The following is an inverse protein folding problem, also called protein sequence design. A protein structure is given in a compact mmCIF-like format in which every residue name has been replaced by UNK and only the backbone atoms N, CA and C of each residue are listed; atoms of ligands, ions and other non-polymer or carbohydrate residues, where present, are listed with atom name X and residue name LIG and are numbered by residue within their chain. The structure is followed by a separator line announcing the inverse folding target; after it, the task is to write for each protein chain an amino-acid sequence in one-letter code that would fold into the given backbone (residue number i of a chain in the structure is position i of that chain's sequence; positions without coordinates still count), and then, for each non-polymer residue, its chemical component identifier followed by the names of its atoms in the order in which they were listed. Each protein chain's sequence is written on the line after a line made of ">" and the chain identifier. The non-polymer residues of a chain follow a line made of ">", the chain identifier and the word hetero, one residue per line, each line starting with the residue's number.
data_IF_839568324816
#
_entry.id   IF_839568324816
#
_cell.length_a   1.000
_cell.length_b   1.000
_cell.length_c   1.000
_cell.angle_alpha   90.00
_cell.angle_beta   90.00
_cell.angle_gamma   90.00
#
_symmetry.space_group_name_H-M   'P 1'
#
loop_
_entity.id
_entity.type
_entity.pdbx_description
1 polymer ?
#
# COMPACT_ATOMS: atom_id res chain seq x y z
N UNK A 1 54.09 -33.52 82.83
CA UNK A 1 54.25 -32.77 82.04
C UNK A 1 53.26 -31.56 81.23
N UNK A 2 53.51 -30.62 81.44
CA UNK A 2 54.90 -29.93 81.10
C UNK A 2 54.58 -28.61 80.17
N UNK A 3 54.19 -27.67 81.04
CA UNK A 3 54.89 -26.17 80.95
C UNK A 3 54.74 -25.31 80.32
N UNK A 4 54.53 -23.81 80.51
CA UNK A 4 54.34 -22.83 80.09
C UNK A 4 55.68 -22.49 79.16
N UNK A 5 55.15 -21.71 77.77
CA UNK A 5 55.87 -19.91 77.89
C UNK A 5 55.52 -19.33 76.40
N UNK A 6 55.47 -17.77 75.92
CA UNK A 6 55.40 -17.33 75.11
C UNK A 6 56.66 -16.63 74.39
N UNK A 7 55.67 -16.05 73.38
CA UNK A 7 57.10 -15.41 72.87
C UNK A 7 56.83 -15.20 70.88
N UNK A 8 55.65 -14.17 70.72
CA UNK A 8 56.15 -12.66 70.31
C UNK A 8 56.88 -12.54 68.52
N UNK A 9 56.24 -12.02 68.12
CA UNK A 9 57.26 -11.83 66.79
C UNK A 9 56.46 -11.32 65.33
N UNK A 10 56.26 -10.00 65.71
CA UNK A 10 55.84 -9.38 63.79
C UNK A 10 56.75 -8.70 63.61
N UNK A 11 57.83 -8.01 62.59
CA UNK A 11 56.54 -7.26 61.84
C UNK A 11 56.77 -8.04 60.54
N UNK A 12 56.23 -7.54 58.75
CA UNK A 12 56.16 -6.49 58.44
C UNK A 12 54.94 -6.58 57.23
N UNK A 13 54.88 -5.03 56.71
CA UNK A 13 53.71 -4.93 55.87
C UNK A 13 54.15 -5.58 54.27
N UNK A 14 52.91 -5.75 53.77
CA UNK A 14 52.96 -5.00 52.50
C UNK A 14 51.95 -4.47 51.79
N UNK A 15 51.52 -3.68 52.07
CA UNK A 15 50.28 -3.33 51.21
C UNK A 15 50.25 -2.71 49.87
N UNK A 16 50.39 -3.49 49.08
CA UNK A 16 50.51 -3.67 47.65
C UNK A 16 49.24 -2.68 46.85
N UNK A 17 49.41 -1.42 46.60
CA UNK A 17 48.47 -0.44 46.21
C UNK A 17 48.04 -0.65 44.92
N UNK A 18 47.43 -1.51 44.29
CA UNK A 18 46.93 -1.60 42.98
C UNK A 18 46.29 -0.64 42.55
N UNK A 19 47.02 0.62 42.17
CA UNK A 19 46.75 1.94 41.20
C UNK A 19 45.91 1.47 39.95
N UNK A 20 44.92 1.69 39.76
CA UNK A 20 43.53 1.67 38.23
C UNK A 20 44.55 1.91 36.95
N UNK A 21 43.93 1.13 36.42
CA UNK A 21 43.52 1.30 35.00
C UNK A 21 42.22 0.97 34.29
N UNK A 22 41.41 1.90 34.77
CA UNK A 22 40.42 2.26 34.17
C UNK A 22 40.55 2.12 32.60
N UNK A 23 41.22 1.33 31.92
CA UNK A 23 40.63 1.86 30.38
C UNK A 23 39.34 2.06 30.07
N UNK A 24 39.03 3.41 29.92
CA UNK A 24 37.52 3.67 29.37
C UNK A 24 37.59 2.93 28.16
N UNK A 25 36.81 1.94 28.03
CA UNK A 25 35.81 1.42 26.78
C UNK A 25 35.40 2.35 26.53
N UNK A 26 35.52 3.05 25.48
CA UNK A 26 35.29 3.87 24.65
C UNK A 26 34.55 2.83 23.31
N UNK A 27 33.15 2.51 23.49
CA UNK A 27 32.35 2.30 22.54
C UNK A 27 32.33 3.25 21.40
N UNK A 28 32.68 2.72 20.32
CA UNK A 28 32.11 3.63 19.25
C UNK A 28 30.84 4.07 19.39
N UNK A 29 30.40 5.27 19.10
CA UNK A 29 28.98 5.81 19.44
C UNK A 29 28.24 4.85 18.06
N UNK A 30 27.31 3.94 19.18
CA UNK A 30 26.71 3.19 17.80
C UNK A 30 25.99 4.37 17.13
N UNK A 31 26.24 4.07 15.69
CA UNK A 31 25.93 4.92 14.82
C UNK A 31 24.02 4.70 14.83
N UNK A 32 23.89 6.20 14.98
CA UNK A 32 22.12 6.22 15.61
C UNK A 32 21.83 6.01 14.19
N UNK A 33 20.71 4.89 14.00
CA UNK A 33 20.33 4.65 12.85
C UNK A 33 19.38 6.05 12.90
N UNK A 34 19.71 7.27 11.80
CA UNK A 34 19.18 7.92 11.29
C UNK A 34 17.36 7.56 11.47
N UNK A 35 16.87 8.48 12.19
CA UNK A 35 15.30 7.52 12.86
C UNK A 35 14.80 6.82 11.43
N UNK A 36 14.48 5.84 11.19
CA UNK A 36 14.27 5.47 9.90
C UNK A 36 12.75 6.24 9.63
N UNK A 37 12.27 7.40 8.81
CA UNK A 37 11.60 8.27 8.48
C UNK A 37 10.56 7.69 8.15
N UNK A 38 9.45 7.89 8.51
CA UNK A 38 8.09 8.28 7.92
C UNK A 38 8.40 8.92 6.42
N UNK A 39 7.79 8.00 5.39
CA UNK A 39 7.68 8.03 4.13
C UNK A 39 7.08 8.25 3.32
N UNK A 40 6.54 8.87 2.01
CA UNK A 40 5.49 8.12 1.28
C UNK A 40 5.63 9.33 -0.04
N UNK A 41 5.25 8.94 -1.38
CA UNK A 41 5.25 9.03 -2.44
C UNK A 41 4.26 9.29 -3.31
N UNK A 42 4.08 9.38 -4.21
CA UNK A 42 2.56 9.46 -5.15
C UNK A 42 3.42 9.70 -6.20
N UNK A 43 2.79 9.82 -7.73
CA UNK A 43 2.99 9.83 -9.19
C UNK A 43 2.13 9.74 -9.86
N UNK A 44 1.62 10.31 -11.15
CA UNK A 44 0.90 10.01 -12.35
C UNK A 44 1.90 9.91 -13.74
N UNK A 45 1.99 8.70 -14.16
CA UNK A 45 3.44 8.61 -14.84
C UNK A 45 2.36 8.44 -16.37
N UNK A 46 2.91 9.70 -16.98
CA UNK A 46 1.39 10.13 -18.28
C UNK A 46 2.39 10.15 -19.41
N UNK A 47 3.19 9.59 -19.59
CA UNK A 47 4.01 9.65 -21.30
C UNK A 47 4.58 8.38 -21.06
N UNK A 48 3.74 7.19 -21.46
CA UNK A 48 3.95 5.89 -21.34
C UNK A 48 4.84 4.84 -21.97
N UNK A 49 5.45 5.95 -23.54
CA UNK A 49 6.42 6.06 -24.04
C UNK A 49 7.92 6.75 -24.05
N UNK A 50 7.69 7.35 -23.34
CA UNK A 50 8.68 8.22 -23.17
C UNK A 50 10.03 7.46 -22.23
N UNK A 51 11.21 7.44 -22.65
CA UNK A 51 12.20 6.91 -21.80
C UNK A 51 12.54 6.63 -20.93
N UNK A 52 12.18 8.14 -20.41
CA UNK A 52 13.19 8.88 -18.93
C UNK A 52 12.66 10.50 -18.89
N UNK A 53 11.64 10.61 -18.19
CA UNK A 53 10.97 12.17 -17.66
C UNK A 53 10.61 11.87 -16.02
N UNK A 54 10.82 13.47 -15.51
CA UNK A 54 9.98 13.61 -14.35
C UNK A 54 8.25 13.96 -14.61
N UNK A 55 7.55 13.49 -13.64
CA UNK A 55 5.69 13.71 -13.90
C UNK A 55 5.45 14.96 -13.65
N UNK A 56 4.57 15.95 -13.98
CA UNK A 56 4.53 16.69 -13.33
C UNK A 56 4.10 16.80 -11.93
N UNK A 57 4.12 18.15 -11.45
CA UNK A 57 4.51 18.30 -9.91
C UNK A 57 3.32 18.46 -9.22
N UNK A 58 1.77 18.77 -10.31
CA UNK A 58 0.60 18.21 -9.66
C UNK A 58 0.21 17.26 -9.41
N UNK A 59 0.91 16.66 -9.98
CA UNK A 59 0.08 15.07 -10.25
C UNK A 59 1.73 14.03 -9.74
N UNK A 60 2.47 14.60 -8.76
CA UNK A 60 3.55 14.51 -8.28
C UNK A 60 3.87 14.48 -6.61
N UNK A 61 4.59 14.01 -5.62
CA UNK A 61 4.96 14.27 -4.82
C UNK A 61 5.72 13.46 -3.78
N UNK A 62 7.04 13.78 -3.48
CA UNK A 62 7.60 12.67 -2.25
C UNK A 62 7.43 13.77 -1.05
N UNK A 63 7.66 13.12 -0.17
CA UNK A 63 7.83 13.65 1.38
C UNK A 63 8.92 14.01 1.52
N UNK A 64 9.77 13.70 0.78
CA UNK A 64 11.11 14.15 1.76
C UNK A 64 11.61 15.65 0.84
N UNK A 65 10.69 15.95 -0.11
CA UNK A 65 11.24 17.31 -0.81
C UNK A 65 11.69 16.69 -2.00
N UNK A 66 12.31 15.75 -2.66
CA UNK A 66 12.80 15.24 -3.60
C UNK A 66 11.62 14.90 -5.01
N UNK A 67 12.45 14.79 -6.31
CA UNK A 67 11.60 14.51 -7.36
C UNK A 67 11.54 13.06 -7.68
N UNK A 68 10.01 12.85 -8.24
CA UNK A 68 10.00 11.67 -9.06
C UNK A 68 10.67 11.75 -10.05
N UNK A 69 11.26 10.22 -10.71
CA UNK A 69 11.33 10.19 -11.74
C UNK A 69 10.81 8.98 -12.43
N UNK A 70 10.09 8.68 -13.46
CA UNK A 70 10.10 7.85 -14.12
C UNK A 70 11.26 7.03 -15.65
N UNK A 71 11.49 5.98 -15.48
CA UNK A 71 12.01 5.62 -16.65
C UNK A 71 11.45 3.88 -17.18
N UNK A 72 11.17 3.93 -18.61
CA UNK A 72 10.73 3.13 -19.03
C UNK A 72 11.67 1.92 -19.74
N UNK A 73 11.65 1.08 -19.00
CA UNK A 73 12.97 -0.42 -19.07
C UNK A 73 12.29 -1.18 -20.83
N UNK A 74 10.96 -1.02 -20.69
CA UNK A 74 10.87 -1.80 -21.91
C UNK A 74 9.28 -1.65 -22.31
N UNK A 75 8.23 -2.19 -23.36
CA UNK A 75 7.35 -2.08 -23.34
C UNK A 75 6.17 -2.51 -22.46
N UNK A 76 5.75 -1.90 -21.91
CA UNK A 76 4.87 -1.66 -20.35
C UNK A 76 5.68 -2.14 -18.98
N UNK A 77 6.62 -1.80 -19.23
CA UNK A 77 7.78 -2.28 -18.45
C UNK A 77 8.24 -0.56 -17.79
N UNK A 78 8.16 -0.53 -16.59
CA UNK A 78 8.50 0.87 -15.86
C UNK A 78 9.20 0.46 -14.38
N UNK A 79 10.26 1.78 -14.44
CA UNK A 79 10.91 1.69 -13.23
C UNK A 79 10.63 3.40 -12.54
N UNK A 80 9.62 3.24 -11.36
CA UNK A 80 9.90 4.55 -10.85
C UNK A 80 10.78 5.17 -10.04
N UNK A 81 11.36 5.78 -9.55
CA UNK A 81 12.70 6.44 -8.67
C UNK A 81 11.88 7.29 -7.50
N UNK A 82 12.17 6.62 -6.58
CA UNK A 82 11.68 7.67 -5.34
C UNK A 82 12.77 8.06 -4.73
N UNK A 83 13.58 9.32 -4.85
CA UNK A 83 14.53 9.39 -4.28
C UNK A 83 14.30 9.84 -2.72
N UNK A 84 15.37 9.24 -1.69
CA UNK A 84 15.59 9.43 -0.32
C UNK A 84 14.33 8.44 0.36
N UNK A 85 13.20 7.70 -0.56
CA UNK A 85 12.71 7.01 0.57
C UNK A 85 13.60 5.82 -0.02
N UNK A 86 14.38 4.82 -0.01
CA UNK A 86 15.04 3.53 -0.18
C UNK A 86 15.42 3.17 1.45
N UNK A 87 14.06 2.16 1.58
CA UNK A 87 13.98 1.84 3.21
C UNK A 87 13.78 0.37 2.74
N UNK A 88 14.17 -0.25 3.78
CA UNK A 88 13.41 -2.32 3.76
C UNK A 88 11.88 -1.97 4.06
N UNK A 89 11.04 -2.42 3.36
CA UNK A 89 9.65 -2.76 3.28
C UNK A 89 8.66 -1.88 2.63
N UNK A 90 7.66 -1.22 3.79
CA UNK A 90 6.52 -0.79 2.95
C UNK A 90 5.32 -1.58 1.97
N UNK A 91 5.05 -0.65 1.41
CA UNK A 91 3.52 -0.44 0.54
C UNK A 91 3.65 -0.15 -0.49
N UNK A 92 3.55 -0.60 -1.82
CA UNK A 92 3.50 0.12 -3.09
C UNK A 92 2.11 -0.63 -3.96
N UNK A 93 2.03 0.83 -4.25
CA UNK A 93 0.22 0.39 -4.85
C UNK A 93 0.32 1.03 -7.01
N UNK A 94 0.02 0.46 -7.50
CA UNK A 94 0.05 1.17 -8.73
C UNK A 94 -1.62 0.77 -9.74
N UNK A 95 -2.08 1.61 -10.08
CA UNK A 95 -3.51 1.22 -10.94
C UNK A 95 -3.13 1.85 -12.38
N UNK A 96 -3.82 1.33 -13.40
CA UNK A 96 -3.94 1.79 -14.53
C UNK A 96 -4.85 2.70 -14.99
N UNK A 97 -4.52 3.96 -15.98
CA UNK A 97 -4.90 5.06 -16.11
C UNK A 97 -5.18 5.36 -17.72
N UNK A 98 -6.83 5.91 -17.97
CA UNK A 98 -6.95 6.33 -19.34
C UNK A 98 -8.41 4.96 -19.68
N UNK A 99 -9.12 5.06 -21.05
CA UNK A 99 -10.44 4.49 -21.24
C UNK A 99 -9.86 3.05 -22.03
N UNK A 100 -8.70 1.80 -21.76
CA UNK A 100 -8.61 1.36 -22.11
C UNK A 100 -8.83 0.27 -20.63
N UNK A 101 -9.11 -1.00 -21.29
CA UNK A 101 -9.08 -1.97 -20.22
C UNK A 101 -7.65 -2.62 -19.90
N UNK A 102 -6.78 -2.07 -20.19
CA UNK A 102 -4.97 -2.70 -20.00
C UNK A 102 -4.87 -2.44 -18.15
N UNK A 103 -4.64 -3.01 -17.54
CA UNK A 103 -3.98 -3.13 -16.22
C UNK A 103 -2.86 -3.11 -15.75
N UNK A 104 -2.31 -2.25 -14.64
CA UNK A 104 -0.99 -1.84 -14.23
C UNK A 104 -0.73 -2.96 -12.53
N UNK A 105 0.08 -3.18 -12.18
CA UNK A 105 0.85 -3.98 -11.17
C UNK A 105 1.94 -3.78 -10.81
N UNK A 106 2.11 -4.27 -9.63
CA UNK A 106 3.85 -3.95 -9.20
C UNK A 106 4.12 -5.21 -9.71
N UNK A 107 5.66 -4.63 -10.16
CA UNK A 107 6.86 -5.86 -10.65
C UNK A 107 7.02 -6.28 -9.28
N UNK A 108 7.97 -5.31 -8.81
CA UNK A 108 9.08 -5.45 -7.37
C UNK A 108 8.88 -3.95 -7.07
N UNK A 109 9.36 -4.18 -5.66
CA UNK A 109 9.90 -2.55 -5.41
C UNK A 109 10.89 -2.90 -4.69
N UNK A 110 12.12 -2.56 -4.40
CA UNK A 110 13.65 -2.65 -3.93
C UNK A 110 13.75 -1.32 -3.44
N UNK A 111 15.12 -0.90 -2.28
CA UNK A 111 16.00 0.11 -2.77
C UNK A 111 17.30 0.02 -3.28
N UNK A 112 17.90 0.86 -3.72
CA UNK A 112 18.90 1.25 -4.31
C UNK A 112 19.62 2.29 -3.65
N UNK A 113 20.52 2.04 -2.58
CA UNK A 113 21.21 3.27 -1.69
C UNK A 113 19.94 4.46 -0.80
N UNK A 114 20.07 5.08 -1.30
CA UNK A 114 18.69 6.18 -0.60
C UNK A 114 17.62 6.37 -0.82
N UNK A 115 17.74 5.49 -2.43
CA UNK A 115 16.22 5.83 -3.48
C UNK A 115 15.72 4.20 -3.14
N UNK A 116 14.44 4.25 -3.14
CA UNK A 116 13.03 3.39 -3.83
C UNK A 116 13.24 3.05 -4.87
N UNK A 117 13.23 2.11 -5.75
CA UNK A 117 13.15 1.28 -7.03
C UNK A 117 11.91 0.44 -7.28
N UNK A 118 10.33 1.04 -7.64
CA UNK A 118 9.50 0.66 -7.93
C UNK A 118 9.29 0.64 -9.08
N UNK A 119 9.31 -1.00 -9.82
CA UNK A 119 8.78 -1.59 -10.96
C UNK A 119 7.06 -1.74 -11.32
N UNK A 120 6.79 -1.27 -11.91
CA UNK A 120 5.30 -1.39 -12.65
C UNK A 120 5.47 -1.82 -13.85
N UNK A 121 4.27 -2.65 -13.63
CA UNK A 121 4.40 -3.92 -15.33
C UNK A 121 2.76 -3.44 -15.31
N UNK A 122 2.54 -3.56 -16.41
CA UNK A 122 1.43 -2.68 -17.01
C UNK A 122 1.32 -4.13 -18.78
N UNK A 123 -0.04 -4.22 -18.73
CA UNK A 123 -1.09 -5.29 -19.40
C UNK A 123 -2.17 -5.01 -20.43
N UNK A 124 -2.02 -5.41 -21.56
CA UNK A 124 -3.02 -5.47 -22.51
C UNK A 124 -3.30 -6.74 -22.53
N UNK A 125 -4.49 -7.50 -21.77
CA UNK A 125 -4.76 -8.79 -21.47
C UNK A 125 -3.27 -9.61 -21.35
N UNK A 126 -2.71 -10.44 -21.29
CA UNK A 126 -1.24 -10.84 -20.80
C UNK A 126 -0.24 -10.35 -21.23
N UNK A 127 -0.50 -9.54 -22.79
CA UNK A 127 0.67 -9.21 -23.21
C UNK A 127 1.03 -8.13 -22.43
N UNK A 128 2.47 -7.48 -22.49
CA UNK A 128 3.08 -5.91 -21.69
C UNK A 128 2.57 -5.41 -22.72
N UNK A 129 2.17 -3.74 -22.06
CA UNK A 129 1.63 -2.78 -22.74
C UNK A 129 1.85 -1.35 -22.50
N UNK A 130 2.49 -0.78 -22.83
CA UNK A 130 2.63 1.01 -23.20
C UNK A 130 1.51 1.43 -22.37
N UNK A 131 1.09 1.97 -21.11
CA UNK A 131 -0.09 2.14 -20.62
C UNK A 131 0.33 3.74 -19.30
N UNK A 132 -0.37 4.24 -19.08
CA UNK A 132 -0.64 5.50 -18.27
C UNK A 132 -0.99 4.99 -17.11
N UNK A 133 -0.31 5.39 -15.72
CA UNK A 133 -0.63 5.02 -14.50
C UNK A 133 -0.52 5.88 -13.37
N UNK A 134 -1.53 5.69 -12.42
CA UNK A 134 -0.98 6.05 -11.09
C UNK A 134 -0.01 4.98 -10.31
N UNK A 135 0.84 5.73 -9.62
CA UNK A 135 1.37 4.63 -8.38
C UNK A 135 1.98 5.55 -7.19
N UNK A 136 2.27 5.05 -6.18
CA UNK A 136 2.44 5.13 -5.07
C UNK A 136 2.66 4.38 -3.82
N UNK A 137 3.44 4.72 -2.71
CA UNK A 137 4.44 4.25 -2.21
C UNK A 137 4.11 4.77 -0.83
N UNK A 138 4.09 4.01 0.40
CA UNK A 138 4.02 4.33 1.98
C UNK A 138 5.14 3.65 2.75
N UNK A 139 6.09 3.90 3.56
CA UNK A 139 6.23 3.08 4.75
C UNK A 139 6.00 3.76 6.33
N UNK A 140 6.42 3.06 6.72
CA UNK A 140 5.38 3.70 8.45
C UNK A 140 4.69 4.83 8.38
N UNK A 141 3.53 4.28 8.08
CA UNK A 141 2.42 6.13 8.36
C UNK A 141 2.24 5.88 9.65
N UNK A 142 1.56 7.23 10.30
CA UNK A 142 1.51 7.18 11.50
C UNK A 142 -0.27 7.51 11.48
N UNK A 143 -0.56 7.23 10.64
CA UNK A 143 -2.20 6.88 10.90
C UNK A 143 -2.77 6.39 11.45
N UNK A 144 -3.85 5.83 12.40
CA UNK A 144 -4.37 5.65 13.43
C UNK A 144 -5.48 4.69 11.61
N UNK A 145 -6.07 3.65 12.46
CA UNK A 145 -6.83 2.69 11.48
C UNK A 145 -6.50 2.36 10.34
N UNK A 146 -4.81 2.51 10.10
CA UNK A 146 -4.39 2.09 9.16
C UNK A 146 -3.61 0.83 9.03
N UNK A 147 -3.92 -0.37 7.93
CA UNK A 147 -3.09 -1.73 7.85
C UNK A 147 -2.23 -1.63 6.60
N UNK A 148 -1.55 -2.01 6.29
CA UNK A 148 -0.78 -2.70 4.68
C UNK A 148 -0.20 -3.95 5.32
N UNK A 149 0.02 -4.89 3.59
CA UNK A 149 0.37 -5.99 3.98
C UNK A 149 1.11 -6.04 2.73
N UNK A 150 2.12 -6.87 2.67
CA UNK A 150 2.34 -7.79 1.18
C UNK A 150 2.20 -8.94 1.91
N UNK A 151 1.82 -9.86 0.61
CA UNK A 151 1.26 -11.47 0.51
C UNK A 151 2.45 -11.93 -0.38
N UNK A 152 3.43 -12.87 0.21
CA UNK A 152 4.59 -13.11 -0.46
C UNK A 152 4.61 -14.40 -0.55
N UNK A 153 3.73 -15.16 0.25
CA UNK A 153 3.74 -16.82 -0.08
C UNK A 153 1.80 -17.25 -0.26
N UNK A 154 2.23 -17.35 -1.76
CA UNK A 154 0.77 -16.93 -2.06
C UNK A 154 -0.16 -19.15 -1.90
N UNK A 155 0.74 -20.00 -1.58
CA UNK A 155 -0.03 -21.58 -2.01
C UNK A 155 0.28 -21.82 0.26
N UNK A 156 0.76 -20.56 1.41
CA UNK A 156 1.01 -21.24 2.23
C UNK A 156 -0.34 -21.15 2.56
N UNK A 157 -0.89 -22.09 3.24
CA UNK A 157 -2.36 -22.34 3.80
C UNK A 157 -2.50 -21.28 4.90
N UNK A 158 -1.70 -20.72 6.11
CA UNK A 158 -1.63 -19.24 6.28
C UNK A 158 -0.61 -19.11 7.01
N UNK A 159 -0.55 -18.17 6.74
CA UNK A 159 1.04 -17.06 7.58
C UNK A 159 0.99 -15.88 8.15
N UNK A 160 1.99 -15.05 8.25
CA UNK A 160 1.57 -13.88 8.82
C UNK A 160 3.02 -12.98 8.07
N UNK A 161 3.04 -11.75 7.11
CA UNK A 161 3.95 -11.25 6.57
C UNK A 161 4.84 -11.07 7.43
N UNK A 162 5.84 -10.75 6.53
CA UNK A 162 7.33 -10.17 7.48
C UNK A 162 7.26 -8.89 7.94
N UNK A 163 7.66 -8.45 9.33
CA UNK A 163 7.53 -7.33 10.22
C UNK A 163 7.60 -5.66 8.96
N UNK A 164 9.04 -5.86 7.96
CA UNK A 164 9.20 -4.83 7.08
C UNK A 164 7.90 -4.70 6.05
N UNK A 165 7.01 -5.81 5.78
CA UNK A 165 6.23 -5.86 4.86
C UNK A 165 4.72 -5.85 5.24
N UNK A 166 4.52 -5.05 6.59
CA UNK A 166 3.39 -4.98 7.11
C UNK A 166 3.22 -4.19 8.72
N UNK A 167 1.98 -3.53 8.52
CA UNK A 167 1.89 -2.54 9.13
C UNK A 167 0.80 -2.74 9.88
N UNK A 168 0.17 -2.56 11.25
CA UNK A 168 -1.09 -2.19 11.11
C UNK A 168 -1.00 -1.24 12.82
N UNK A 169 -1.59 -0.11 12.66
CA UNK A 169 -1.82 0.93 13.34
C UNK A 169 -1.96 0.25 14.96
N UNK A 170 -2.50 -0.23 15.09
CA UNK A 170 -2.81 -0.90 16.81
C UNK A 170 -1.82 -2.11 17.01
N UNK A 171 -0.52 -2.18 16.68
CA UNK A 171 0.37 -3.00 16.98
C UNK A 171 0.41 -4.68 16.69
N UNK A 172 -0.98 -4.91 16.34
CA UNK A 172 -1.22 -6.38 16.57
C UNK A 172 -0.43 -6.45 14.47
N UNK A 173 -0.32 -8.17 14.38
CA UNK A 173 -0.15 -8.58 13.55
C UNK A 173 -1.07 -8.44 12.29
N UNK A 174 -1.31 -8.36 11.09
CA UNK A 174 -1.75 -8.96 10.24
C UNK A 174 -1.77 -10.41 9.45
N UNK A 175 -2.81 -11.25 9.30
CA UNK A 175 -2.34 -12.46 8.71
C UNK A 175 -3.37 -12.80 7.83
N UNK A 176 -3.08 -14.01 6.82
CA UNK A 176 -3.28 -14.55 5.85
C UNK A 176 -3.56 -15.76 5.96
N UNK A 177 -4.62 -16.23 5.25
CA UNK A 177 -5.01 -17.76 5.17
C UNK A 177 -5.43 -17.49 3.93
N UNK A 178 -4.94 -18.87 2.92
CA UNK A 178 -5.11 -18.64 1.96
C UNK A 178 -6.66 -19.78 2.20
N UNK A 179 -7.82 -19.80 1.32
CA UNK A 179 -9.02 -20.71 1.71
C UNK A 179 -9.15 -21.53 0.35
N UNK A 180 -8.37 -21.23 -0.73
CA UNK A 180 -8.59 -21.86 -1.92
C UNK A 180 -7.16 -21.34 -3.36
N UNK A 181 -7.44 -21.83 -4.05
CA UNK A 181 -6.61 -21.07 -5.27
C UNK A 181 -7.11 -19.84 -6.00
N UNK A 182 -6.02 -18.77 -5.98
CA UNK A 182 -6.25 -17.36 -5.80
C UNK A 182 -7.92 -16.95 -4.68
N UNK A 183 -8.07 -17.55 -3.63
CA UNK A 183 -8.84 -16.97 -2.56
C UNK A 183 -8.06 -16.91 -1.36
N UNK A 184 -8.37 -15.74 -0.74
CA UNK A 184 -7.17 -15.39 0.39
C UNK A 184 -8.29 -14.47 1.29
N UNK A 185 -8.45 -14.93 2.90
CA UNK A 185 -8.67 -13.90 3.57
C UNK A 185 -7.92 -13.63 4.15
N UNK A 186 -7.91 -12.52 4.64
CA UNK A 186 -6.72 -11.30 5.31
C UNK A 186 -7.42 -10.55 6.43
N UNK A 187 -6.68 -11.09 7.63
CA UNK A 187 -7.08 -10.60 8.99
C UNK A 187 -6.36 -8.94 8.95
N UNK A 188 -7.10 -8.06 9.98
CA UNK A 188 -6.14 -6.75 10.05
C UNK A 188 -6.95 -6.87 11.99
N UNK A 189 -6.29 -7.57 12.78
CA UNK A 189 -6.52 -7.21 13.90
C UNK A 189 -6.68 -5.62 14.68
N UNK A 190 -7.63 -5.46 15.64
CA UNK A 190 -7.05 -4.33 16.42
C UNK A 190 -7.47 -2.62 16.09
N UNK A 191 -7.32 -2.62 14.77
CA UNK A 191 -8.10 -1.27 14.20
C UNK A 191 -9.57 -0.89 14.08
N UNK A 192 -10.01 -0.52 14.52
CA UNK A 192 -11.38 -0.11 14.48
C UNK A 192 -12.39 -0.77 13.35
N UNK A 193 -11.77 -0.71 12.00
CA UNK A 193 -12.76 -1.56 11.48
C UNK A 193 -11.59 -1.05 9.74
N UNK A 194 -12.65 -1.54 8.61
CA UNK A 194 -11.60 -1.28 7.51
C UNK A 194 -12.75 -0.21 6.20
N UNK A 195 -12.11 1.09 6.35
CA UNK A 195 -13.32 1.78 5.54
C UNK A 195 -12.80 1.78 3.96
N UNK A 196 -11.93 1.92 3.48
CA UNK A 196 -11.14 1.73 2.30
C UNK A 196 -9.96 0.19 1.98
N UNK A 197 -10.52 -0.52 1.01
CA UNK A 197 -9.46 -1.54 0.38
C UNK A 197 -8.86 -1.36 -0.73
N UNK A 198 -7.76 -0.85 -0.58
CA UNK A 198 -6.77 -1.17 -1.96
C UNK A 198 -6.07 -2.53 -2.33
N UNK A 199 -5.82 -3.21 -3.37
CA UNK A 199 -5.27 -3.85 -3.80
C UNK A 199 -4.68 -3.77 -5.02
N UNK A 200 -3.35 -4.11 -5.22
CA UNK A 200 -2.62 -4.25 -6.28
C UNK A 200 -1.69 -6.10 -6.42
N UNK A 201 -1.89 -6.36 -7.74
CA UNK A 201 -1.18 -7.80 -7.73
C UNK A 201 0.49 -7.48 -7.83
N UNK A 202 1.08 -8.72 -7.55
CA UNK A 202 2.67 -8.21 -7.90
C UNK A 202 3.10 -9.77 -8.63
N UNK A 203 3.83 -9.07 -9.24
CA UNK A 203 5.15 -10.14 -9.96
C UNK A 203 5.23 -9.57 -11.18
N UNK A 204 6.16 -10.53 -12.09
CA UNK A 204 6.50 -10.51 -13.58
C UNK A 204 4.78 -10.60 -14.38
N UNK A 205 4.08 -12.03 -14.02
CA UNK A 205 2.94 -12.51 -14.77
C UNK A 205 1.83 -11.57 -14.47
N UNK A 206 0.84 -11.47 -15.36
CA UNK A 206 -0.73 -10.96 -14.69
C UNK A 206 -0.75 -11.31 -13.79
N UNK A 207 -1.51 -11.20 -12.56
CA UNK A 207 -2.42 -12.02 -11.67
C UNK A 207 -3.22 -10.38 -11.19
N UNK A 208 -4.21 -10.35 -11.77
CA UNK A 208 -5.57 -9.71 -11.27
C UNK A 208 -6.24 -9.98 -9.92
N UNK A 209 -5.96 -9.30 -8.93
CA UNK A 209 -6.07 -9.83 -7.39
C UNK A 209 -7.57 -8.30 -7.53
N UNK A 210 -8.38 -8.89 -6.36
CA UNK A 210 -10.08 -7.94 -6.40
C UNK A 210 -10.47 -7.79 -5.18
N UNK A 211 -11.19 -7.35 -4.82
CA UNK A 211 -11.46 -7.06 -3.13
C UNK A 211 -13.04 -8.16 -3.75
N UNK A 212 -12.81 -9.12 -3.14
CA UNK A 212 -14.30 -10.13 -3.16
C UNK A 212 -15.19 -9.52 -1.80
N UNK A 213 -14.98 -9.02 -0.88
CA UNK A 213 -15.77 -8.62 0.44
C UNK A 213 -14.92 -8.27 1.36
N UNK A 214 -15.28 -7.30 2.41
CA UNK A 214 -14.50 -6.87 3.65
C UNK A 214 -15.74 -6.95 4.13
N UNK A 215 -15.34 -6.76 5.98
CA UNK A 215 -15.89 -6.46 7.04
C UNK A 215 -15.13 -6.21 7.73
N UNK A 216 -15.74 -5.09 9.24
CA UNK A 216 -15.03 -5.26 10.18
C UNK A 216 -15.35 -5.84 11.34
N UNK A 217 -15.11 -6.03 11.94
CA UNK A 217 -15.12 -6.54 13.48
C UNK A 217 -15.92 -5.83 13.91
N UNK A 218 -17.04 -6.01 14.68
CA UNK A 218 -17.98 -4.46 15.94
C UNK A 218 -17.00 -4.53 17.17
N UNK A 219 -17.44 -3.88 17.86
CA UNK A 219 -16.60 -3.66 19.18
C UNK A 219 -17.66 -4.90 19.83
N UNK A 220 -16.94 -5.46 20.88
CA UNK A 220 -15.65 -4.97 21.93
C UNK A 220 -14.39 -5.80 20.64
N UNK A 221 -14.74 -6.51 19.59
CA UNK A 221 -13.63 -6.91 19.08
C UNK A 221 -13.34 -6.43 17.52
N UNK A 222 -12.42 -4.81 17.82
CA UNK A 222 -11.63 -4.64 16.84
C UNK A 222 -11.08 -5.46 15.87
N UNK A 223 -11.61 -4.94 14.71
CA UNK A 223 -10.59 -5.35 13.77
C UNK A 223 -11.24 -5.54 12.38
N UNK A 224 -10.86 -5.98 11.37
CA UNK A 224 -11.93 -6.82 9.91
C UNK A 224 -11.01 -7.55 9.44
N UNK A 225 -11.56 -7.63 8.61
CA UNK A 225 -11.49 -9.21 7.23
C UNK A 225 -11.75 -8.84 5.96
N UNK A 226 -10.82 -8.71 5.13
CA UNK A 226 -10.56 -8.65 3.37
C UNK A 226 -10.76 -10.54 2.99
N UNK A 227 -11.64 -10.47 2.01
CA UNK A 227 -11.57 -11.28 1.16
C UNK A 227 -11.19 -10.79 -0.34
N UNK A 228 -9.81 -11.55 -0.79
CA UNK A 228 -8.86 -11.57 -1.89
C UNK A 228 -9.41 -12.47 -2.82
N UNK A 229 -9.24 -12.07 -4.44
CA UNK A 229 -9.65 -13.31 -5.28
C UNK A 229 -8.57 -12.56 -6.67
N UNK A 230 -7.74 -13.39 -6.37
CA UNK A 230 -6.65 -13.04 -7.83
C UNK A 230 -7.23 -14.18 -9.02
N UNK A 231 -7.08 -13.77 -10.04
CA UNK A 231 -6.83 -14.31 -11.36
C UNK A 231 -5.66 -13.70 -12.32
N UNK A 232 -5.96 -15.27 -12.99
CA UNK A 232 -4.22 -15.09 -14.43
C UNK A 232 -5.51 -13.94 -15.33
N UNK A 233 -4.71 -13.80 -16.14
CA UNK A 233 -4.88 -13.34 -17.64
C UNK A 233 -6.26 -13.62 -18.23
N UNK A 234 -6.66 -14.98 -18.00
CA UNK A 234 -8.00 -15.46 -18.49
C UNK A 234 -9.16 -15.98 -17.25
N UNK A 235 -8.96 -15.16 -16.71
CA UNK A 235 -9.86 -14.95 -15.56
C UNK A 235 -9.93 -16.50 -14.67
N UNK A 236 -8.95 -17.37 -15.09
CA UNK A 236 -9.21 -18.65 -14.21
C UNK A 236 -8.18 -18.27 -12.49
N UNK A 237 -8.65 -18.62 -11.91
CA UNK A 237 -8.53 -18.68 -10.45
C UNK A 237 -6.64 -18.99 -10.60
N UNK A 238 -5.55 -18.05 -9.81
CA UNK A 238 -4.48 -18.46 -9.53
C UNK A 238 -4.06 -18.16 -8.19
N UNK A 239 -3.38 -18.72 -7.75
CA UNK A 239 -2.45 -18.01 -6.34
C UNK A 239 -1.58 -17.42 -6.68
N UNK A 240 -1.34 -16.19 -6.07
CA UNK A 240 -0.78 -15.06 -6.23
C UNK A 240 -0.25 -13.89 -5.27
N UNK A 241 1.04 -13.17 -5.69
CA UNK A 241 1.47 -12.19 -4.51
C UNK A 241 0.40 -10.86 -4.78
N UNK A 242 -0.02 -10.40 -4.01
CA UNK A 242 -0.58 -8.54 -3.93
C UNK A 242 0.00 -7.91 -2.70
N UNK A 243 -0.10 -7.02 -3.02
CA UNK A 243 -0.35 -5.86 -1.71
C UNK A 243 -1.47 -5.41 -1.18
N UNK A 244 -1.97 -4.73 -0.11
CA UNK A 244 -3.37 -4.82 0.33
C UNK A 244 -2.86 -3.66 1.41
N UNK A 245 -3.97 -2.12 1.44
CA UNK A 245 -3.74 -1.93 2.52
C UNK A 245 -5.58 -1.55 2.85
N UNK A 246 -5.76 -0.78 3.82
CA UNK A 246 -6.54 -0.50 4.76
C UNK A 246 -6.56 0.58 5.08
N UNK A 247 -8.09 1.41 5.17
CA UNK A 247 -7.73 2.77 5.92
C UNK A 247 -9.33 3.14 6.57
N UNK A 248 -8.93 3.87 7.32
CA UNK A 248 -10.62 4.38 7.87
C UNK A 248 -10.24 6.09 7.98
N UNK A 249 -10.94 6.87 7.85
CA UNK A 249 -10.76 8.51 7.54
C UNK A 249 -9.60 9.16 7.39
N UNK A 250 -8.70 8.37 6.27
CA UNK A 250 -7.57 8.74 5.52
C UNK A 250 -7.76 8.02 4.50
N UNK A 251 -6.60 8.04 3.63
CA UNK A 251 -6.46 7.73 2.06
C UNK A 251 -5.32 6.21 2.16
N UNK A 252 -5.12 6.05 1.11
CA UNK A 252 -4.09 4.54 1.22
C UNK A 252 -2.94 5.00 1.35
N UNK A 253 -2.04 6.15 1.04
CA UNK A 253 -1.07 6.67 2.18
C UNK A 253 -0.80 7.20 3.54
N UNK A 254 -2.29 6.96 4.10
CA UNK A 254 -2.02 7.15 5.81
C UNK A 254 -2.41 8.95 5.30
N UNK A 255 -2.79 9.71 4.94
CA UNK A 255 -2.74 10.88 5.18
C UNK A 255 -4.49 11.53 4.36
N UNK A 256 -4.45 12.83 5.17
CA UNK A 256 -5.64 13.78 4.59
C UNK A 256 -4.54 15.25 3.31
N UNK A 257 -5.70 16.04 2.78
CA UNK A 257 -6.59 15.48 2.30
C UNK A 257 -6.92 14.63 1.36
N UNK A 258 -8.06 13.76 1.64
CA UNK A 258 -8.13 12.30 1.26
C UNK A 258 -10.00 12.37 1.23
N UNK A 259 -10.26 11.44 0.07
CA UNK A 259 -11.74 11.07 0.27
C UNK A 259 -12.06 9.55 -0.10
N UNK A 260 -12.53 8.37 0.29
CA UNK A 260 -12.66 7.38 -0.81
C UNK A 260 -14.05 6.72 -0.50
N UNK A 261 -14.38 6.31 -1.56
CA UNK A 261 -15.59 5.53 -1.85
C UNK A 261 -15.74 3.59 -1.69
N UNK A 262 -16.60 3.20 -1.56
CA UNK A 262 -17.08 1.59 -2.13
C UNK A 262 -18.56 2.16 -2.68
N UNK A 263 -18.53 2.19 -4.59
CA UNK A 263 -19.64 2.05 -4.99
C UNK A 263 -19.96 1.16 -5.48
N UNK A 264 -21.10 0.43 -5.68
CA UNK A 264 -21.90 -0.26 -6.44
C UNK A 264 -22.81 -0.33 -7.49
N UNK A 265 -22.96 -0.28 -8.79
CA UNK A 265 -23.85 0.11 -9.82
C UNK A 265 -25.04 0.27 -9.60
N UNK A 266 -26.03 1.21 -9.77
CA UNK A 266 -26.87 1.77 -9.39
C UNK A 266 -28.36 0.19 -9.42
N UNK A 267 -29.19 0.47 -8.83
CA UNK A 267 -30.72 -0.36 -8.85
C UNK A 267 -31.80 0.56 -9.75
N UNK A 268 -32.22 0.61 -10.69
CA UNK A 268 -31.93 -0.08 -12.09
C UNK A 268 -30.68 0.69 -12.70
N UNK A 269 -29.91 0.00 -13.16
CA UNK A 269 -28.97 0.43 -14.24
C UNK A 269 -29.12 1.80 -14.80
N UNK A 270 -30.48 1.94 -15.38
CA UNK A 270 -30.92 3.32 -16.18
C UNK A 270 -30.87 4.67 -15.41
N UNK A 271 -30.84 4.30 -13.80
CA UNK A 271 -30.41 5.62 -12.76
C UNK A 271 -29.10 6.26 -13.28
N UNK A 272 -29.44 7.98 -13.75
CA UNK A 272 -28.40 8.66 -13.88
C UNK A 272 -28.25 9.91 -13.06
N UNK A 273 -29.10 9.82 -12.08
CA UNK A 273 -29.13 10.82 -10.89
C UNK A 273 -27.91 10.69 -10.07
N UNK A 274 -26.88 11.25 -9.40
CA UNK A 274 -26.11 11.18 -8.32
C UNK A 274 -26.99 10.34 -7.20
N UNK A 275 -26.30 9.28 -6.37
CA UNK A 275 -26.34 8.73 -5.52
C UNK A 275 -25.73 8.61 -4.13
N UNK A 276 -25.61 8.56 -2.78
CA UNK A 276 -24.57 8.07 -2.10
C UNK A 276 -24.09 6.84 -1.85
N UNK A 277 -23.02 6.97 -2.40
CA UNK A 277 -22.42 5.09 -2.20
C UNK A 277 -22.31 4.63 -0.28
N UNK A 278 -22.21 3.61 -0.09
CA UNK A 278 -22.89 2.93 1.43
C UNK A 278 -21.32 3.13 2.59
N UNK A 279 -19.93 3.00 1.69
CA UNK A 279 -19.27 2.80 2.32
C UNK A 279 -18.49 4.28 1.99
N UNK A 280 -17.84 5.52 2.42
CA UNK A 280 -17.27 6.53 2.11
C UNK A 280 -16.66 6.97 3.29
N UNK A 281 -15.61 7.97 2.86
CA UNK A 281 -15.27 9.23 3.95
C UNK A 281 -14.77 10.26 2.52
N UNK A 282 -14.98 11.44 3.23
CA UNK A 282 -13.85 12.56 2.60
C UNK A 282 -13.66 13.56 3.86
N UNK A 283 -12.34 13.81 3.68
CA UNK A 283 -11.49 14.89 4.66
C UNK A 283 -12.35 15.83 5.00
N UNK A 284 -12.84 16.64 4.09
CA UNK A 284 -13.67 18.42 3.65
C UNK A 284 -15.10 18.03 4.64
N UNK A 285 -15.79 16.83 4.79
CA UNK A 285 -16.64 16.86 5.68
C UNK A 285 -17.85 16.77 5.08
N UNK A 286 -17.72 16.98 3.26
CA UNK A 286 -18.40 17.23 2.22
C UNK A 286 -19.04 15.75 2.12
N UNK A 287 -20.12 15.99 1.19
CA UNK A 287 -20.90 14.19 0.96
C UNK A 287 -20.34 13.68 -0.39
N UNK A 288 -19.92 12.46 -0.45
CA UNK A 288 -19.42 12.04 -1.87
C UNK A 288 -20.94 11.59 -2.58
N UNK A 289 -20.45 11.26 -4.00
CA UNK A 289 -22.12 10.91 -4.84
C UNK A 289 -21.50 9.95 -5.90
N UNK A 290 -21.69 8.93 -6.23
CA UNK A 290 -21.10 8.59 -7.64
C UNK A 290 -23.17 8.55 -8.27
N UNK A 291 -22.42 8.69 -9.77
CA UNK A 291 -23.30 9.16 -10.65
C UNK A 291 -22.48 7.85 -11.75
N UNK A 292 -23.62 7.04 -12.43
CA UNK A 292 -23.61 6.21 -13.63
C UNK A 292 -23.93 7.06 -14.81
N UNK A 293 -22.44 7.37 -15.95
CA UNK A 293 -22.64 8.04 -16.68
C UNK A 293 -22.49 7.13 -18.05
N UNK A 294 -22.23 5.74 -17.91
CA UNK A 294 -22.42 5.02 -19.38
C UNK A 294 -22.32 3.46 -18.59
N UNK A 295 -22.54 2.65 -19.83
CA UNK A 295 -22.14 0.93 -18.91
C UNK A 295 -19.99 0.97 -18.31
N UNK A 296 -20.44 0.92 -17.16
CA UNK A 296 -19.15 0.13 -16.87
C UNK A 296 -18.41 1.93 -16.06
N UNK A 297 -19.09 2.87 -16.37
CA UNK A 297 -18.55 4.01 -16.37
C UNK A 297 -19.50 4.83 -15.04
N UNK A 298 -18.43 5.23 -14.47
CA UNK A 298 -19.43 6.31 -13.02
C UNK A 298 -17.98 7.42 -13.37
N UNK A 299 -19.20 8.53 -12.28
CA UNK A 299 -18.45 10.05 -12.07
C UNK A 299 -18.63 9.70 -10.60
N UNK A 300 -17.56 9.93 -9.90
CA UNK A 300 -18.03 9.85 -8.26
C UNK A 300 -17.28 11.54 -8.03
N UNK A 301 -17.87 12.27 -7.34
CA UNK A 301 -17.79 13.14 -7.15
C UNK A 301 -17.46 13.77 -5.57
N UNK A 302 -16.02 14.04 -5.19
CA UNK A 302 -15.66 14.66 -4.05
C UNK A 302 -15.79 15.74 -3.85
N UNK A 303 -16.25 16.49 -3.36
CA UNK A 303 -16.39 17.66 -3.40
C UNK A 303 -15.49 18.16 -2.12
N UNK A 304 -14.54 19.37 -2.34
CA UNK A 304 -13.99 19.94 -1.71
C UNK A 304 -12.47 19.30 -1.53
N UNK A 305 -11.89 18.29 -2.41
CA UNK A 305 -11.12 18.05 -2.67
C UNK A 305 -9.81 18.31 -3.37
N UNK A 306 -8.66 18.52 -3.26
CA UNK A 306 -8.01 19.35 -4.49
C UNK A 306 -7.85 18.29 -5.62
N UNK A 307 -8.63 18.02 -6.69
CA UNK A 307 -8.71 17.28 -7.14
C UNK A 307 -7.92 17.34 -8.58
N UNK A 308 -6.95 18.71 -9.07
CA UNK A 308 -6.30 19.05 -9.65
C UNK A 308 -4.97 18.93 -9.54
N UNK A 309 -4.72 17.92 -8.75
CA UNK A 309 -3.03 16.89 -8.09
C UNK A 309 -3.80 15.83 -7.69
N UNK A 310 -2.81 15.32 -7.38
CA UNK A 310 -3.09 14.16 -6.35
C UNK A 310 -2.67 13.39 -7.10
N UNK A 311 -3.44 12.16 -6.26
CA UNK A 311 -3.30 11.08 -6.79
C UNK A 311 -4.25 9.96 -6.68
N UNK A 312 -4.79 9.19 -7.61
CA UNK A 312 -6.85 8.38 -7.34
C UNK A 312 -5.82 6.90 -7.62
N UNK A 313 -6.62 5.77 -6.56
CA UNK A 313 -6.49 4.22 -6.90
C UNK A 313 -7.50 3.84 -6.97
N UNK A 314 -7.68 3.14 -7.82
CA UNK A 314 -9.13 2.26 -8.48
C UNK A 314 -8.81 0.78 -7.65
N UNK A 315 -9.76 -0.21 -7.37
CA UNK A 315 -9.60 -1.41 -7.25
C UNK A 315 -10.89 -1.89 -7.13
N UNK A 316 -11.18 -3.30 -8.01
CA UNK A 316 -12.52 -3.89 -8.50
C UNK A 316 -12.83 -4.47 -7.29
N UNK A 317 -14.42 -4.52 -6.88
CA UNK A 317 -14.67 -5.05 -5.56
C UNK A 317 -15.58 -6.13 -6.64
N UNK A 318 -14.82 -7.47 -6.67
CA UNK A 318 -15.57 -8.74 -7.40
C UNK A 318 -14.80 -9.94 -6.99
N UNK A 319 -15.58 -10.87 -7.92
CA UNK A 319 -14.55 -12.10 -7.51
C UNK A 319 -13.68 -12.48 -8.92
N UNK A 320 -12.95 -11.44 -9.12
CA UNK A 320 -11.88 -11.53 -9.95
C UNK A 320 -11.94 -11.15 -11.59
N UNK A 321 -13.55 -11.48 -12.01
CA UNK A 321 -13.64 -11.59 -13.21
C UNK A 321 -13.82 -10.03 -14.11
N UNK A 322 -13.92 -8.95 -13.10
CA UNK A 322 -14.42 -8.06 -13.65
C UNK A 322 -12.74 -7.06 -13.53
N UNK A 323 -12.57 -6.02 -13.99
CA UNK A 323 -11.13 -5.10 -13.70
C UNK A 323 -11.71 -3.88 -13.80
N UNK A 324 -11.47 -3.00 -13.06
CA UNK A 324 -12.00 -1.71 -12.80
C UNK A 324 -10.62 -0.87 -12.84
N UNK A 325 -10.19 1.00 -13.35
CA UNK A 325 -9.54 1.74 -13.34
C UNK A 325 -9.82 3.31 -13.21
N UNK A 326 -8.18 4.47 -13.26
CA UNK A 326 -8.97 5.84 -13.31
C UNK A 326 -9.16 5.66 -14.94
N UNK A 327 -10.06 6.15 -15.38
CA UNK A 327 -10.36 6.73 -16.49
C UNK A 327 -9.98 8.15 -16.51
N UNK A 328 -10.09 9.04 -15.53
CA UNK A 328 -9.92 10.41 -15.27
C UNK A 328 -9.83 10.48 -13.71
N UNK A 329 -9.35 11.94 -13.27
CA UNK A 329 -9.66 12.35 -12.47
C UNK A 329 -9.37 13.89 -12.65
N UNK A 330 -10.22 14.98 -12.02
CA UNK A 330 -10.40 16.58 -12.02
C UNK A 330 -11.51 16.94 -11.19
N UNK A 331 -11.37 18.24 -11.55
CA UNK A 331 -12.49 19.61 -10.88
C UNK A 331 -13.96 18.74 -10.75
N UNK A 332 -14.72 17.69 -11.72
CA UNK A 332 -15.62 17.08 -11.38
C UNK A 332 -16.25 16.01 -10.58
N UNK A 333 -14.29 15.32 -10.30
CA UNK A 333 -14.71 13.85 -9.51
C UNK A 333 -13.95 13.16 -10.45
N UNK A 334 -13.51 11.50 -9.60
CA UNK A 334 -13.05 10.40 -10.14
C UNK A 334 -13.85 9.70 -11.22
N UNK A 335 -13.02 9.68 -12.11
CA UNK A 335 -14.33 8.76 -13.48
C UNK A 335 -13.34 7.50 -13.57
N UNK A 336 -14.30 6.85 -12.72
CA UNK A 336 -14.15 5.43 -13.26
C UNK A 336 -14.12 4.03 -14.25
N UNK A 337 -14.04 3.77 -15.23
CA UNK A 337 -14.35 2.90 -15.87
C UNK A 337 -13.96 1.36 -15.42
N UNK A 338 -15.16 0.40 -15.65
CA UNK A 338 -15.10 -0.90 -15.58
C UNK A 338 -15.41 -1.76 -16.84
N UNK A 339 -14.18 -2.98 -16.83
CA UNK A 339 -14.37 -3.45 -17.89
C UNK A 339 -14.53 -5.42 -17.49
N UNK A 340 -15.40 -6.58 -18.34
CA UNK A 340 -15.66 -7.91 -18.19
C UNK A 340 -15.05 -8.33 -19.52
N UNK A 341 -13.85 -9.17 -19.27
CA UNK A 341 -12.89 -8.88 -20.77
C UNK A 341 -12.85 -8.00 -21.14
N UNK A 342 -12.94 -7.97 -22.59
CA UNK A 342 -12.92 -6.61 -23.51
C UNK A 342 -13.64 -5.74 -23.51
N UNK A 343 -14.64 -5.76 -23.00
CA UNK A 343 -16.07 -5.12 -23.02
C UNK A 343 -16.28 -4.02 -21.95
N UNK A 344 -17.14 -3.36 -21.97
CA UNK A 344 -17.45 -2.32 -20.60
C UNK A 344 -18.39 -2.80 -19.72
N UNK A 345 -18.12 -2.58 -18.75
CA UNK A 345 -19.03 -3.49 -17.93
C UNK A 345 -19.54 -2.65 -16.36
N UNK A 346 -20.55 -2.68 -15.53
CA UNK A 346 -21.12 -2.16 -14.38
C UNK A 346 -20.43 -2.76 -13.74
N UNK A 347 -19.71 -2.77 -12.67
CA UNK A 347 -18.90 -3.92 -11.85
C UNK A 347 -18.99 -2.51 -10.25
N UNK A 348 -18.93 -3.16 -9.29
CA UNK A 348 -18.67 -2.99 -8.09
C UNK A 348 -17.07 -2.36 -8.21
N UNK A 349 -16.69 -1.61 -7.37
CA UNK A 349 -15.06 -1.16 -7.20
C UNK A 349 -15.37 -0.36 -5.69
N UNK A 350 -13.88 0.04 -5.14
CA UNK A 350 -13.49 0.77 -4.32
C UNK A 350 -12.89 1.89 -4.91
N UNK A 351 -12.57 3.11 -4.64
CA UNK A 351 -12.21 4.43 -5.23
C UNK A 351 -11.44 5.30 -4.04
N UNK A 352 -10.03 5.80 -4.30
CA UNK A 352 -9.22 6.83 -3.28
C UNK A 352 -8.46 7.51 -3.92
N UNK A 353 -9.31 9.08 -3.63
CA UNK A 353 -8.56 10.01 -4.11
C UNK A 353 -7.31 10.25 -2.38
N UNK A 354 -5.92 10.69 -2.94
CA UNK A 354 -5.58 11.55 -1.92
C UNK A 354 -4.23 12.44 -2.32
N UNK A 355 -4.34 13.44 -1.54
CA UNK A 355 -3.04 14.79 -2.11
C UNK A 355 -1.95 15.09 -0.95
#
# INVERSE_FOLDING_TARGET
>A
MGYVDRFAGRPAAFLAVLAGLLGALVLPPAAAHAGVTSGYAYLWANQPTTASYDPSTYYSFNSTGAVNHVVRLAVGRYEVQLPNLGAAGGVAHATAYGNTGNTCQIGFWTRSGDTLLMHVNCFAGSAYADTVFTAAFVNRPTAADFTYLFADQPTAASYTPTSSYQFNSSGASNTIQRLGTGYYMVNVNGVRGIGDVQITGYGANLARCSVGSFASLGYPRFGGVAFVHCVDAASAPVDANFTLTTSVLTGFLGRVPAAYARVDPPAPLTRTTPYTPTTLFNSTGSGVTATRTGVGRTVVAMPGQPLIGGTVHVTAYSFGTERCGVAAWGSIGVTVQCWQGSVAYDSPFTVVFQA
#
